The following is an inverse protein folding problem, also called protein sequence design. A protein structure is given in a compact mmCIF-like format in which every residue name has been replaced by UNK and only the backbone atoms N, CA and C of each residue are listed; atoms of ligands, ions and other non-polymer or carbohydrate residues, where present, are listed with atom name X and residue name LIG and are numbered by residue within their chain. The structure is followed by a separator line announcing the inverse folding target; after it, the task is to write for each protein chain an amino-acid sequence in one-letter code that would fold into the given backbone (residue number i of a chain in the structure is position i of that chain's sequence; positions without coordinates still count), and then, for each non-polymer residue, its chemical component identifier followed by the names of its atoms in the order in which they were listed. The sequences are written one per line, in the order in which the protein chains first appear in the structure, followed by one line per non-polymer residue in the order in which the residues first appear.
data_IF_532780531124
#
_entry.id   IF_532780531124
#
_cell.length_a   1.000
_cell.length_b   1.000
_cell.length_c   1.000
_cell.angle_alpha   90.00
_cell.angle_beta   90.00
_cell.angle_gamma   90.00
#
_symmetry.space_group_name_H-M   'P 1'
#
loop_
_entity.id
_entity.type
_entity.pdbx_description
1 polymer ?
#
# COMPACT_ATOMS: atom_id res chain seq x y z
N UNK A 1 7.59 31.97 -16.38
CA UNK A 1 8.40 32.45 -15.40
C UNK A 1 8.68 31.19 -14.67
N UNK A 2 9.96 30.63 -14.63
CA UNK A 2 10.10 29.62 -13.60
C UNK A 2 9.45 29.31 -12.35
N UNK A 3 8.28 28.95 -12.13
CA UNK A 3 7.98 28.65 -10.67
C UNK A 3 8.97 27.75 -10.27
N UNK A 4 9.48 28.00 -9.05
CA UNK A 4 10.69 27.59 -8.42
C UNK A 4 10.03 25.74 -8.67
N UNK A 5 10.77 24.69 -8.86
CA UNK A 5 10.49 23.60 -8.58
C UNK A 5 10.44 22.88 -7.53
N UNK A 6 8.98 22.67 -6.99
CA UNK A 6 9.35 22.91 -5.12
C UNK A 6 9.56 21.10 -4.78
N UNK A 7 9.61 20.47 -5.83
CA UNK A 7 9.57 18.76 -5.75
C UNK A 7 10.58 18.79 -4.99
N UNK A 8 11.76 18.91 -5.03
CA UNK A 8 13.15 18.82 -4.51
C UNK A 8 12.96 19.77 -3.08
N UNK A 9 12.17 20.37 -2.55
CA UNK A 9 12.06 21.62 -1.36
C UNK A 9 11.43 20.79 -0.33
N UNK A 10 12.00 21.02 1.01
CA UNK A 10 11.01 20.48 2.02
C UNK A 10 9.59 20.94 2.19
N UNK A 11 8.74 20.18 2.77
CA UNK A 11 7.13 19.97 2.82
C UNK A 11 7.13 19.09 4.67
N UNK A 12 5.75 20.58 4.88
CA UNK A 12 5.35 19.66 5.92
C UNK A 12 4.13 18.69 5.65
N UNK A 13 3.99 17.27 6.13
CA UNK A 13 2.95 16.18 6.65
C UNK A 13 2.95 15.71 8.04
N UNK A 14 1.57 16.73 8.17
CA UNK A 14 1.32 16.80 9.61
C UNK A 14 1.94 17.06 10.76
N UNK A 15 2.87 16.90 11.48
CA UNK A 15 3.59 17.03 12.78
C UNK A 15 5.11 16.91 11.76
N UNK A 16 5.53 16.01 11.05
CA UNK A 16 6.70 16.27 10.74
C UNK A 16 7.20 16.64 9.18
N UNK A 17 8.36 16.88 8.80
CA UNK A 17 9.10 17.52 8.09
C UNK A 17 9.86 16.58 6.57
N UNK A 18 9.11 16.29 5.79
CA UNK A 18 10.12 15.56 4.95
C UNK A 18 10.90 16.32 3.56
N UNK A 19 12.16 16.05 3.91
CA UNK A 19 13.51 16.46 2.88
C UNK A 19 12.80 17.33 1.15
N UNK A 20 11.72 15.92 0.63
CA UNK A 20 11.53 16.42 -0.72
C UNK A 20 9.97 16.07 -0.90
N UNK A 21 9.01 15.91 -1.75
CA UNK A 21 8.17 15.22 -2.06
C UNK A 21 8.18 14.40 -3.09
N UNK A 22 8.66 13.07 -2.86
CA UNK A 22 8.89 11.80 -3.17
C UNK A 22 8.73 11.19 -2.41
N UNK A 23 7.75 10.23 -2.69
CA UNK A 23 7.26 9.10 -1.08
C UNK A 23 7.42 7.41 -2.39
N UNK A 24 8.21 6.58 -1.37
CA UNK A 24 8.18 5.69 -2.00
C UNK A 24 6.45 4.75 -1.69
N UNK A 25 6.20 3.99 -2.12
CA UNK A 25 4.72 4.16 -2.15
C UNK A 25 4.87 2.63 -1.41
N UNK A 26 3.92 2.15 -0.48
CA UNK A 26 3.83 0.77 0.29
C UNK A 26 3.43 -0.24 -0.70
N UNK A 27 4.11 -1.17 -1.08
CA UNK A 27 4.78 -2.27 -2.25
C UNK A 27 4.79 -3.39 -1.54
N UNK A 28 4.32 -4.70 -1.34
CA UNK A 28 4.76 -5.56 -0.89
C UNK A 28 6.12 -5.99 -1.46
N UNK A 29 7.12 -6.40 -0.34
CA UNK A 29 8.55 -6.62 -0.19
C UNK A 29 9.00 -8.33 -0.08
N UNK A 30 7.84 -9.05 0.51
CA UNK A 30 8.62 -10.33 0.14
C UNK A 30 9.87 -10.78 1.59
N UNK A 31 10.06 -9.27 1.99
CA UNK A 31 11.12 -9.51 2.92
C UNK A 31 11.66 -9.80 4.75
N UNK A 32 11.06 -10.84 4.87
CA UNK A 32 9.93 -11.13 6.21
C UNK A 32 11.12 -12.39 6.77
N UNK A 33 11.37 -12.52 8.45
CA UNK A 33 11.45 -13.63 8.88
C UNK A 33 10.66 -13.21 9.93
N UNK A 34 10.26 -14.75 10.10
CA UNK A 34 9.50 -14.88 11.69
C UNK A 34 8.25 -13.76 12.06
N UNK A 35 7.83 -12.86 10.48
CA UNK A 35 6.46 -11.95 11.21
C UNK A 35 7.52 -10.72 11.27
N UNK A 36 8.68 -10.42 11.47
CA UNK A 36 9.61 -9.66 11.32
C UNK A 36 10.24 -8.71 10.22
N UNK A 37 10.59 -7.48 9.91
CA UNK A 37 11.70 -6.85 9.12
C UNK A 37 12.81 -7.81 9.32
N UNK A 38 13.14 -8.21 7.79
CA UNK A 38 14.91 -8.78 7.74
C UNK A 38 15.44 -7.42 7.17
N UNK A 39 17.12 -8.47 7.50
CA UNK A 39 17.87 -7.27 6.85
C UNK A 39 17.92 -6.87 5.36
N UNK A 40 17.71 -7.65 4.65
CA UNK A 40 17.01 -7.45 3.37
C UNK A 40 16.07 -6.37 3.21
N UNK A 41 14.85 -6.32 4.28
CA UNK A 41 13.94 -5.07 4.20
C UNK A 41 14.45 -3.88 5.06
N UNK A 42 15.39 -3.56 5.29
CA UNK A 42 16.77 -2.86 6.22
C UNK A 42 17.21 -2.16 5.21
N UNK A 43 18.29 -2.85 4.62
CA UNK A 43 18.63 -2.81 3.18
C UNK A 43 18.18 -1.77 2.06
N UNK A 44 16.80 -2.57 1.65
CA UNK A 44 15.71 -1.94 0.87
C UNK A 44 15.46 -0.61 1.07
N UNK A 45 14.63 -0.48 2.33
CA UNK A 45 14.43 0.79 2.83
C UNK A 45 15.03 1.83 2.50
N UNK A 46 16.69 1.82 3.61
CA UNK A 46 17.78 2.43 3.60
C UNK A 46 17.96 2.68 2.36
N UNK A 47 18.57 2.12 1.37
CA UNK A 47 18.71 2.36 -0.32
C UNK A 47 17.98 3.46 -0.98
N UNK A 48 16.73 3.22 -0.67
CA UNK A 48 15.86 4.16 -0.93
C UNK A 48 15.96 5.49 -0.58
N UNK A 49 16.29 5.60 0.70
CA UNK A 49 16.48 6.99 1.80
C UNK A 49 17.68 7.66 1.14
N UNK A 50 19.04 6.59 0.81
CA UNK A 50 20.24 6.65 0.24
C UNK A 50 20.25 7.70 -0.69
N UNK A 51 18.68 6.77 -1.90
CA UNK A 51 18.82 7.42 -3.52
C UNK A 51 18.33 8.84 -3.05
N UNK A 52 17.81 9.58 -1.95
CA UNK A 52 16.99 10.85 -2.72
C UNK A 52 15.10 10.75 -1.91
N UNK A 53 14.69 9.46 -1.65
CA UNK A 53 13.41 9.34 -0.97
C UNK A 53 13.20 10.19 -0.06
N UNK A 54 12.04 11.08 -0.47
CA UNK A 54 11.55 11.91 0.97
C UNK A 54 11.18 11.04 2.06
N UNK A 55 9.95 10.01 1.79
CA UNK A 55 9.42 9.34 2.65
C UNK A 55 9.44 8.01 2.22
N UNK A 56 9.88 7.06 3.12
CA UNK A 56 9.83 5.72 2.21
C UNK A 56 8.91 4.92 3.04
N UNK A 57 7.66 4.23 2.21
CA UNK A 57 6.65 3.98 3.29
C UNK A 57 6.74 1.70 2.85
N UNK A 58 7.09 1.41 3.72
CA UNK A 58 7.27 -0.07 4.26
C UNK A 58 5.95 -1.16 4.24
N UNK A 59 5.62 -2.11 3.46
CA UNK A 59 4.57 -2.98 3.55
C UNK A 59 4.66 -4.33 3.76
N UNK A 60 3.64 -5.44 3.97
CA UNK A 60 2.37 -4.53 4.71
C UNK A 60 2.21 -5.29 6.02
N UNK A 61 1.96 -4.22 6.68
CA UNK A 61 2.62 -4.93 8.60
C UNK A 61 0.31 -5.02 9.02
N UNK A 62 0.91 -6.43 9.32
CA UNK A 62 -0.44 -6.85 9.52
C UNK A 62 -0.76 -6.65 11.04
N UNK A 63 -2.38 -5.79 10.97
CA UNK A 63 -2.17 -5.72 12.31
C UNK A 63 -2.74 -6.51 13.60
N UNK A 64 -3.02 -7.35 13.16
CA UNK A 64 -3.43 -9.20 13.48
C UNK A 64 -2.53 -10.28 12.78
N UNK A 65 -2.64 -11.38 13.64
CA UNK A 65 -2.53 -12.77 13.36
C UNK A 65 -3.80 -13.15 12.62
N UNK A 66 -4.58 -12.60 12.41
CA UNK A 66 -5.56 -13.44 11.93
C UNK A 66 -5.96 -12.40 9.98
N UNK A 67 -5.58 -11.41 10.17
CA UNK A 67 -5.65 -10.07 9.41
C UNK A 67 -4.35 -10.45 8.35
N UNK A 68 -3.47 -11.81 8.41
CA UNK A 68 -2.16 -11.91 7.43
C UNK A 68 -2.60 -12.53 6.42
N UNK A 69 -2.03 -11.59 5.39
CA UNK A 69 -2.88 -12.41 3.89
C UNK A 69 -1.69 -13.15 3.45
N UNK A 70 -0.25 -13.20 3.74
CA UNK A 70 0.38 -14.00 3.17
C UNK A 70 1.77 -14.58 4.29
N UNK A 71 1.93 -15.36 4.12
CA UNK A 71 3.16 -16.24 5.34
C UNK A 71 4.30 -15.67 5.49
N UNK A 72 5.00 -14.72 4.39
CA UNK A 72 5.86 -13.89 4.35
C UNK A 72 5.39 -12.40 4.75
N UNK A 73 4.35 -12.36 5.82
CA UNK A 73 3.86 -10.67 6.00
C UNK A 73 4.63 -10.67 7.20
N UNK A 74 4.56 -9.24 7.33
CA UNK A 74 4.92 -8.95 8.86
C UNK A 74 3.64 -8.99 9.99
N UNK A 75 3.94 -9.33 11.12
CA UNK A 75 2.70 -9.20 12.15
C UNK A 75 3.20 -8.12 13.20
N UNK A 76 2.35 -7.03 13.01
CA UNK A 76 2.69 -5.87 14.39
C UNK A 76 2.16 -6.49 15.88
N UNK A 77 3.24 -6.60 16.50
CA UNK A 77 3.48 -7.27 17.95
C UNK A 77 4.48 -6.64 18.55
N UNK A 78 4.40 -6.59 20.15
CA UNK A 78 5.63 -5.89 20.73
C UNK A 78 7.15 -6.77 20.62
N UNK A 79 6.97 -7.66 20.15
CA UNK A 79 7.91 -8.79 20.32
C UNK A 79 8.74 -8.36 18.97
N UNK A 80 8.34 -7.05 17.95
CA UNK A 80 9.12 -6.97 16.87
C UNK A 80 10.11 -5.83 17.26
N UNK A 81 9.70 -5.21 17.97
CA UNK A 81 9.96 -3.76 18.27
C UNK A 81 11.59 -3.17 18.06
N UNK A 82 12.81 -3.96 18.63
CA UNK A 82 13.72 -4.03 18.13
C UNK A 82 14.23 -3.75 16.41
N UNK A 83 13.68 -4.70 15.58
CA UNK A 83 13.52 -5.16 14.60
C UNK A 83 13.13 -3.71 13.57
N UNK A 84 11.77 -3.11 14.41
CA UNK A 84 11.14 -2.12 13.72
C UNK A 84 12.30 -0.69 13.87
N UNK A 85 12.98 -0.22 15.03
CA UNK A 85 13.73 0.10 15.57
C UNK A 85 14.49 0.56 14.88
N UNK A 86 15.01 -0.89 14.49
CA UNK A 86 16.42 -0.94 13.67
C UNK A 86 16.42 -0.63 12.00
N UNK A 87 14.82 -0.67 11.83
CA UNK A 87 14.65 -0.12 9.93
C UNK A 87 14.53 1.31 10.24
N UNK A 88 13.65 1.64 11.55
CA UNK A 88 13.44 3.19 11.39
C UNK A 88 15.29 3.96 11.26
N UNK A 89 16.28 3.53 12.10
CA UNK A 89 17.30 4.23 12.53
C UNK A 89 17.98 4.06 11.14
N UNK A 90 18.10 2.64 10.52
CA UNK A 90 18.86 2.69 8.82
C UNK A 90 18.39 3.81 8.34
N UNK A 91 17.16 4.08 8.03
CA UNK A 91 16.44 5.17 6.95
C UNK A 91 16.67 6.57 7.14
N UNK A 92 16.69 6.90 8.58
CA UNK A 92 17.17 8.27 9.48
C UNK A 92 18.05 8.16 9.38
N UNK A 93 19.11 7.08 9.45
CA UNK A 93 20.65 7.85 9.08
C UNK A 93 20.98 8.45 7.71
N UNK A 94 20.16 7.71 6.20
CA UNK A 94 20.32 8.31 5.12
C UNK A 94 19.21 9.64 5.28
N UNK A 95 18.63 10.32 6.28
CA UNK A 95 18.35 11.71 5.94
C UNK A 95 16.56 11.50 5.48
N UNK A 96 16.53 9.91 5.41
CA UNK A 96 14.94 10.13 4.79
C UNK A 96 14.03 9.85 6.03
N UNK A 97 12.78 9.79 5.66
CA UNK A 97 11.60 9.51 7.23
C UNK A 97 10.88 8.07 6.04
N UNK A 98 10.49 7.52 7.36
CA UNK A 98 10.06 6.61 7.03
C UNK A 98 8.40 6.14 7.91
N UNK A 99 7.51 5.39 6.87
CA UNK A 99 6.13 5.36 7.51
C UNK A 99 5.95 3.41 7.28
N UNK A 100 5.14 3.36 7.66
CA UNK A 100 4.44 1.62 7.62
C UNK A 100 3.41 1.65 7.50
N UNK A 101 3.17 0.94 6.26
CA UNK A 101 1.70 0.82 5.89
C UNK A 101 0.97 -0.37 6.44
N UNK A 102 -0.03 0.13 7.55
CA UNK A 102 -0.45 -1.23 8.30
C UNK A 102 -2.14 -1.27 7.86
N UNK A 103 -2.10 -3.11 7.91
CA UNK A 103 -3.57 -3.30 6.79
C UNK A 103 -3.89 -4.61 7.77
N UNK A 104 -5.03 -4.97 7.35
CA UNK A 104 -6.13 -6.47 7.81
C UNK A 104 -6.52 -6.86 6.50
N UNK A 105 -6.26 -8.25 6.73
CA UNK A 105 -6.62 -8.80 5.18
C UNK A 105 -8.60 -9.10 4.89
N UNK A 106 -8.75 -9.33 6.43
CA UNK A 106 -10.23 -9.10 6.25
C UNK A 106 -10.53 -10.71 5.46
N UNK A 107 -11.52 -11.08 4.56
CA UNK A 107 -11.58 -11.78 3.83
C UNK A 107 -10.93 -11.96 2.25
N UNK A 108 -9.34 -11.23 2.65
CA UNK A 108 -8.54 -11.50 1.37
C UNK A 108 -7.32 -11.96 1.97
N UNK A 109 -7.77 -13.13 2.63
CA UNK A 109 -6.66 -14.13 3.26
C UNK A 109 -6.81 -14.98 2.61
N UNK A 110 -5.87 -15.41 1.76
CA UNK A 110 -5.48 -16.51 0.18
C UNK A 110 -4.52 -17.03 0.70
N UNK A 111 -3.40 -16.54 1.20
CA UNK A 111 -2.26 -17.36 1.06
C UNK A 111 -1.88 -18.47 2.64
N UNK A 112 -2.82 -17.86 3.41
CA UNK A 112 -2.55 -18.78 4.77
C UNK A 112 -3.82 -19.71 5.17
N UNK A 113 -4.07 -20.56 5.99
CA UNK A 113 -5.33 -21.39 6.21
C UNK A 113 -5.70 -20.58 7.86
N UNK A 114 -6.15 -20.03 8.70
CA UNK A 114 -6.58 -19.11 9.82
C UNK A 114 -7.24 -20.48 10.21
N UNK A 115 -7.36 -20.49 11.50
CA UNK A 115 -7.94 -20.94 12.84
C UNK A 115 -9.31 -20.85 12.76
N UNK A 116 -9.54 -19.49 13.07
CA UNK A 116 -10.72 -18.84 12.83
C UNK A 116 -11.54 -18.04 11.70
N UNK A 117 -13.07 -18.50 11.15
CA UNK A 117 -13.56 -17.59 10.17
C UNK A 117 -12.96 -16.61 9.46
N UNK A 118 -12.28 -15.95 8.75
CA UNK A 118 -12.24 -14.35 8.82
C UNK A 118 -12.95 -13.82 8.33
N UNK A 119 -13.17 -12.44 8.74
CA UNK A 119 -13.85 -11.09 8.91
C UNK A 119 -13.80 -10.32 7.69
N UNK A 120 -15.17 -9.93 7.37
CA UNK A 120 -15.43 -8.68 6.39
C UNK A 120 -16.58 -7.94 6.92
N UNK A 121 -17.29 -6.83 5.90
CA UNK A 121 -18.15 -5.88 6.04
C UNK A 121 -19.71 -7.24 6.23
N UNK A 122 -19.38 -8.01 5.41
CA UNK A 122 -20.55 -9.26 4.96
C UNK A 122 -20.28 -10.52 5.06
N UNK A 123 -20.65 -11.50 5.56
CA UNK A 123 -20.91 -12.64 5.69
C UNK A 123 -20.48 -13.52 4.49
N UNK A 124 -20.78 -15.05 4.57
CA UNK A 124 -20.72 -16.15 3.71
C UNK A 124 -19.94 -16.31 3.49
N UNK A 125 -19.99 -17.43 1.77
CA UNK A 125 -18.49 -17.94 1.31
C UNK A 125 -17.21 -16.86 1.16
N UNK A 126 -16.40 -17.12 1.31
CA UNK A 126 -14.78 -16.66 0.96
C UNK A 126 -14.37 -17.31 -0.49
N UNK A 127 -14.94 -16.84 -1.33
CA UNK A 127 -13.84 -17.16 -2.77
C UNK A 127 -12.47 -17.15 -2.68
N UNK A 128 -11.88 -15.74 -2.21
CA UNK A 128 -10.78 -15.74 -1.80
C UNK A 128 -9.52 -16.73 -0.88
N UNK A 129 -10.46 -17.07 -0.41
CA UNK A 129 -9.61 -17.78 0.82
C UNK A 129 -9.94 -19.32 0.61
N UNK A 130 -11.03 -19.76 -1.31
CA UNK A 130 -11.20 -21.42 -1.31
C UNK A 130 -9.19 -21.88 -1.55
N UNK A 131 -8.74 -21.19 -1.98
CA UNK A 131 -7.67 -22.16 -2.53
C UNK A 131 -6.51 -22.38 -1.02
N UNK A 132 -6.92 -22.27 0.00
CA UNK A 132 -6.17 -22.42 1.36
C UNK A 132 -7.04 -22.84 2.48
N UNK A 133 -8.53 -23.48 2.18
CA UNK A 133 -9.74 -24.20 3.19
C UNK A 133 -10.53 -22.99 4.04
N UNK A 134 -9.88 -21.64 3.72
CA UNK A 134 -10.52 -20.75 4.56
C UNK A 134 -11.80 -20.49 3.77
N UNK A 135 -13.32 -21.28 3.64
CA UNK A 135 -14.37 -21.59 3.32
C UNK A 135 -15.43 -20.01 3.07
N UNK A 136 -15.47 -19.94 4.85
CA UNK A 136 -16.41 -18.99 5.58
C UNK A 136 -15.56 -17.71 5.69
N UNK A 137 -16.38 -16.51 5.84
CA UNK A 137 -16.34 -15.20 5.87
C UNK A 137 -17.59 -14.86 6.78
N UNK A 138 -17.03 -14.28 8.29
CA UNK A 138 -18.43 -13.77 9.06
C UNK A 138 -18.16 -12.36 8.95
N UNK A 139 -19.56 -11.57 9.24
CA UNK A 139 -19.88 -10.31 9.32
C UNK A 139 -19.37 -9.61 10.42
N UNK A 140 -18.65 -8.19 10.03
CA UNK A 140 -18.35 -7.66 11.23
C UNK A 140 -19.45 -7.19 12.54
N UNK A 141 -19.67 -7.67 13.69
CA UNK A 141 -20.61 -6.77 14.55
C UNK A 141 -19.70 -5.39 15.04
N UNK A 142 -20.53 -4.99 15.99
CA UNK A 142 -19.50 -3.53 16.44
C UNK A 142 -18.65 -3.89 17.24
N UNK A 143 -18.81 -5.03 18.06
CA UNK A 143 -17.13 -5.59 18.86
C UNK A 143 -16.28 -6.06 17.98
N UNK A 144 -16.51 -6.64 16.92
CA UNK A 144 -15.43 -6.71 15.97
C UNK A 144 -14.63 -5.93 15.69
N UNK A 145 -15.62 -4.82 15.28
CA UNK A 145 -15.20 -3.50 14.47
C UNK A 145 -14.24 -2.69 15.50
N UNK A 146 -14.65 -2.91 17.19
CA UNK A 146 -13.89 -1.77 18.22
C UNK A 146 -12.76 -3.10 17.92
N UNK A 147 -12.51 -4.16 18.33
CA UNK A 147 -11.21 -5.18 17.89
C UNK A 147 -10.40 -4.68 16.84
N UNK A 148 -11.22 -4.57 15.83
CA UNK A 148 -10.20 -4.36 14.61
C UNK A 148 -9.70 -3.54 14.51
N UNK A 149 -10.62 -2.14 14.94
CA UNK A 149 -10.23 -0.56 15.02
C UNK A 149 -9.01 -0.27 16.02
N UNK A 150 -8.68 -1.56 17.53
CA UNK A 150 -8.42 -1.23 18.48
C UNK A 150 -7.07 -2.24 18.09
N UNK A 151 -6.69 -2.96 17.04
CA UNK A 151 -5.42 -3.44 16.27
C UNK A 151 -4.73 -2.37 15.53
N UNK A 152 -5.86 -1.58 14.71
CA UNK A 152 -5.09 -0.53 13.98
C UNK A 152 -4.32 0.69 15.07
N UNK A 153 -4.98 1.13 15.99
CA UNK A 153 -4.71 1.54 16.79
C UNK A 153 -3.07 1.15 17.42
N UNK A 154 -3.05 0.04 18.17
CA UNK A 154 -1.63 -0.32 18.87
C UNK A 154 -0.52 -0.62 18.04
N UNK A 155 -0.91 -1.22 16.66
CA UNK A 155 -0.14 -1.21 15.56
C UNK A 155 0.39 0.32 15.17
N UNK A 156 -0.33 1.16 15.21
CA UNK A 156 0.53 2.53 15.34
C UNK A 156 1.20 3.05 16.32
N UNK A 157 0.76 3.19 17.34
CA UNK A 157 1.15 2.90 18.78
C UNK A 157 2.77 2.24 18.20
N UNK A 158 3.09 0.84 18.03
CA UNK A 158 4.01 0.34 17.50
C UNK A 158 5.27 0.96 16.83
N UNK A 159 4.42 1.88 15.34
CA UNK A 159 4.98 2.04 14.94
C UNK A 159 5.99 3.52 15.90
N UNK A 160 5.00 4.23 16.52
CA UNK A 160 5.54 5.34 17.25
C UNK A 160 6.75 5.32 17.78
N UNK A 161 6.61 4.15 18.67
CA UNK A 161 7.16 3.67 19.47
C UNK A 161 9.00 3.21 18.84
N UNK A 162 8.91 2.20 17.90
CA UNK A 162 9.95 2.42 16.74
C UNK A 162 10.64 3.49 16.08
N UNK A 163 9.86 4.99 16.29
CA UNK A 163 10.62 5.90 15.87
C UNK A 163 9.69 6.54 14.53
N UNK A 164 8.66 5.29 14.05
CA UNK A 164 8.54 5.83 12.79
C UNK A 164 8.13 7.10 12.53
N UNK A 165 8.12 7.94 11.37
CA UNK A 165 7.57 9.14 11.25
C UNK A 165 6.18 9.52 10.50
N UNK A 166 5.61 8.60 10.07
CA UNK A 166 4.04 8.53 9.36
C UNK A 166 3.64 6.67 9.63
N UNK A 167 2.56 6.73 9.54
CA UNK A 167 1.69 5.49 9.35
C UNK A 167 0.31 5.70 8.25
N UNK A 168 0.69 4.96 7.10
CA UNK A 168 -0.11 4.80 6.60
C UNK A 168 -1.33 3.21 6.45
N UNK A 169 -2.38 3.91 7.01
CA UNK A 169 -4.05 3.11 6.95
C UNK A 169 -4.32 2.89 5.68
N UNK A 170 -4.17 1.22 5.16
CA UNK A 170 -4.28 0.41 3.89
C UNK A 170 -5.65 0.53 4.02
N UNK A 171 -6.73 1.47 3.28
CA UNK A 171 -8.06 1.84 2.37
C UNK A 171 -8.33 0.84 1.32
N UNK A 172 -7.47 0.11 0.51
CA UNK A 172 -7.69 -0.30 -0.52
C UNK A 172 -7.85 -1.45 -0.98
N UNK A 173 -7.69 -1.75 -2.70
CA UNK A 173 -6.89 -2.93 -3.04
C UNK A 173 -7.81 -4.03 -2.88
N UNK A 174 -9.00 -4.18 -1.89
CA UNK A 174 -9.98 -5.76 -1.23
C UNK A 174 -9.40 -5.72 -0.26
N UNK A 175 -9.00 -5.08 0.44
CA UNK A 175 -8.25 -4.87 2.51
C UNK A 175 -9.63 -5.03 2.99
N UNK A 176 -9.69 -5.52 4.31
CA UNK A 176 -10.24 -4.90 5.15
C UNK A 176 -11.02 -3.78 5.31
N UNK A 177 -10.33 -2.62 5.36
CA UNK A 177 -11.52 -1.32 5.10
C UNK A 177 -11.79 -1.16 3.60
N UNK A 178 -11.42 -1.35 2.56
CA UNK A 178 -12.18 -1.39 1.45
C UNK A 178 -12.96 -2.45 1.15
N UNK A 179 -12.95 -3.45 2.05
CA UNK A 179 -14.64 -4.39 1.92
C UNK A 179 -15.42 -3.63 2.66
N UNK A 180 -15.20 -2.73 3.48
CA UNK A 180 -16.34 -1.46 4.13
C UNK A 180 -16.79 -0.99 2.70
N UNK A 181 -15.49 -0.56 2.11
CA UNK A 181 -15.84 0.80 1.55
C UNK A 181 -16.48 0.36 0.25
N UNK A 182 -16.24 -0.93 -0.63
CA UNK A 182 -16.61 -1.25 -1.61
C UNK A 182 -18.41 -1.66 -1.58
N UNK A 183 -19.25 -1.30 -2.33
CA UNK A 183 -20.41 -2.29 -2.90
C UNK A 183 -20.24 -3.74 -3.29
N UNK A 184 -19.29 -4.22 -3.81
CA UNK A 184 -19.19 -5.50 -4.07
C UNK A 184 -19.05 -6.14 -2.42
N UNK A 185 -18.27 -5.85 -1.59
CA UNK A 185 -18.12 -6.90 -0.61
C UNK A 185 -18.70 -6.14 0.84
N UNK A 186 -19.45 -4.70 0.61
CA UNK A 186 -20.21 -4.74 1.72
C UNK A 186 -22.11 -4.79 1.38
N UNK A 187 -22.43 -5.38 1.89
CA UNK A 187 -24.26 -5.67 1.77
C UNK A 187 -24.89 -5.41 2.63
N UNK A 188 -23.89 -4.80 4.17
CA UNK A 188 -24.73 -4.35 5.26
C UNK A 188 -25.99 -3.56 4.50
N UNK A 189 -27.38 -3.45 5.60
CA UNK A 189 -28.20 -2.59 5.63
C UNK A 189 -28.02 -1.92 6.88
N UNK A 190 -27.14 -1.76 7.91
CA UNK A 190 -27.19 -0.83 8.85
C UNK A 190 -26.67 0.62 8.51
N UNK A 191 -26.34 0.80 9.73
CA UNK A 191 -25.29 2.69 9.40
C UNK A 191 -24.00 2.49 8.40
N UNK A 192 -23.22 0.98 8.81
CA UNK A 192 -22.44 0.84 7.94
C UNK A 192 -22.04 0.02 6.55
N UNK A 193 -23.33 0.00 5.47
CA UNK A 193 -23.52 -0.50 4.08
C UNK A 193 -24.72 0.59 3.99
N UNK A 194 -24.88 -0.12 2.71
CA UNK A 194 -25.82 1.19 1.84
C UNK A 194 -25.02 1.76 0.84
N UNK A 195 -25.30 3.97 1.93
CA UNK A 195 -25.08 4.67 0.51
C UNK A 195 -23.02 4.76 1.02
N UNK A 196 -22.14 5.30 0.21
CA UNK A 196 -21.32 5.79 0.21
C UNK A 196 -20.63 6.11 1.45
N UNK A 197 -21.07 6.80 2.22
CA UNK A 197 -21.37 7.65 3.59
C UNK A 197 -21.36 6.67 4.57
N UNK A 198 -21.99 5.70 4.80
CA UNK A 198 -22.17 4.91 5.82
C UNK A 198 -20.97 3.81 5.67
N UNK A 199 -20.70 3.33 3.83
CA UNK A 199 -20.00 2.36 3.42
C UNK A 199 -18.39 2.85 4.38
N UNK A 200 -18.33 4.13 4.07
CA UNK A 200 -17.11 4.44 4.19
C UNK A 200 -16.78 4.96 6.20
N UNK A 201 -18.08 5.02 6.85
CA UNK A 201 -17.85 5.06 7.96
C UNK A 201 -17.00 4.56 8.84
N UNK A 202 -16.95 3.36 8.95
CA UNK A 202 -15.88 2.39 9.82
C UNK A 202 -14.43 2.65 9.24
N UNK A 203 -13.96 2.83 8.08
CA UNK A 203 -12.56 3.46 7.58
C UNK A 203 -12.67 4.76 8.39
N UNK A 204 -12.78 5.18 8.14
CA UNK A 204 -12.68 7.13 8.58
C UNK A 204 -12.61 6.83 10.29
N UNK A 205 -14.03 6.01 10.83
CA UNK A 205 -13.41 6.20 11.99
C UNK A 205 -12.54 5.23 12.78
N UNK A 206 -11.27 4.05 11.98
CA UNK A 206 -10.29 3.69 12.22
C UNK A 206 -9.21 4.72 12.02
N UNK A 207 -9.21 5.62 11.48
CA UNK A 207 -8.26 6.68 10.82
C UNK A 207 -8.84 7.42 12.20
N UNK A 208 -9.91 7.94 12.54
CA UNK A 208 -9.73 8.93 13.68
C UNK A 208 -9.05 7.92 14.77
N UNK A 209 -9.15 7.58 15.67
CA UNK A 209 -8.93 6.80 16.30
C UNK A 209 -7.64 6.35 16.47
N UNK A 210 -6.95 6.10 15.84
CA UNK A 210 -5.66 6.26 15.14
C UNK A 210 -5.11 7.87 15.68
N UNK A 211 -5.66 8.62 14.28
CA UNK A 211 -4.94 9.86 14.86
C UNK A 211 -5.43 10.79 15.92
N UNK A 212 -6.20 10.31 16.93
CA UNK A 212 -6.29 10.81 18.14
C UNK A 212 -4.98 9.64 19.12
N UNK A 213 -4.65 9.18 18.88
CA UNK A 213 -3.69 8.04 19.84
C UNK A 213 -2.26 8.85 19.27
N UNK A 214 -1.85 8.95 17.82
CA UNK A 214 -0.46 9.06 17.74
C UNK A 214 -0.26 10.60 16.85
N UNK A 215 -1.25 11.12 16.18
CA UNK A 215 -1.27 12.19 15.67
C UNK A 215 -0.50 13.60 16.22
N UNK A 216 -0.11 13.53 17.00
CA UNK A 216 0.36 14.84 17.73
C UNK A 216 1.85 14.25 17.30
N UNK A 217 2.92 13.38 17.24
CA UNK A 217 3.92 13.21 17.05
C UNK A 217 4.30 12.07 15.61
N UNK A 218 3.26 11.74 15.06
CA UNK A 218 3.37 10.96 13.81
C UNK A 218 2.41 11.37 12.86
N UNK A 219 2.96 11.58 11.29
CA UNK A 219 1.24 11.52 10.80
C UNK A 219 0.83 10.52 10.20
N UNK A 220 0.11 10.92 9.91
CA UNK A 220 -1.46 9.63 9.73
C UNK A 220 -1.89 10.08 8.37
N UNK A 221 -1.76 8.87 7.39
CA UNK A 221 -1.81 8.77 6.03
C UNK A 221 -3.11 7.76 5.79
N UNK A 222 -3.55 8.15 4.92
CA UNK A 222 -4.90 6.95 4.30
C UNK A 222 -4.57 6.56 2.76
N UNK A 223 -4.49 5.24 2.60
CA UNK A 223 -4.18 5.51 0.92
C UNK A 223 -5.51 4.52 0.79
N UNK A 224 -6.49 5.18 -0.39
CA UNK A 224 -8.00 4.86 -0.69
C UNK A 224 -7.42 4.46 -2.37
N UNK A 225 -8.48 4.02 -2.78
CA UNK A 225 -9.24 3.66 -4.04
C UNK A 225 -9.51 4.77 -4.50
N UNK A 226 -9.17 5.58 -5.67
CA UNK A 226 -9.92 6.38 -6.84
C UNK A 226 -10.93 5.65 -7.24
N UNK A 227 -11.12 4.56 -7.58
CA UNK A 227 -12.13 3.53 -8.38
C UNK A 227 -11.71 2.14 -7.96
N UNK A 228 -12.48 1.12 -7.72
CA UNK A 228 -11.82 -0.29 -7.46
C UNK A 228 -12.12 -0.94 -8.96
N UNK A 229 -12.40 -0.27 -10.24
CA UNK A 229 -11.78 -0.57 -11.27
C UNK A 229 -12.35 -1.97 -11.64
N UNK A 230 -13.76 -2.32 -11.23
CA UNK A 230 -14.26 -3.28 -12.25
C UNK A 230 -16.17 -3.39 -11.70
N UNK A 231 -17.17 -3.55 -12.70
CA UNK A 231 -18.54 -3.36 -12.58
C UNK A 231 -19.00 -3.72 -10.87
N UNK A 232 -19.40 -2.55 -10.75
CA UNK A 232 -20.43 -2.76 -9.16
C UNK A 232 -19.45 -2.61 -7.50
N UNK A 233 -18.08 -2.61 -8.46
CA UNK A 233 -17.44 -1.66 -7.49
C UNK A 233 -17.21 -0.39 -7.12
N UNK A 234 -16.44 0.27 -5.84
CA UNK A 234 -16.44 1.64 -5.52
C UNK A 234 -16.30 2.37 -6.57
N UNK A 235 -16.59 3.45 -7.31
CA UNK A 235 -16.68 4.60 -8.41
C UNK A 235 -15.53 5.96 -7.80
N UNK A 236 -15.28 7.16 -8.51
CA UNK A 236 -14.94 7.89 -8.48
C UNK A 236 -15.88 8.88 -7.13
N UNK A 237 -17.27 8.78 -7.46
CA UNK A 237 -17.76 9.49 -6.52
C UNK A 237 -17.91 8.94 -5.08
N UNK A 238 -18.29 7.82 -5.03
CA UNK A 238 -17.62 6.70 -3.27
C UNK A 238 -16.14 7.58 -3.11
N UNK A 239 -15.35 7.48 -4.03
CA UNK A 239 -13.74 7.93 -3.47
C UNK A 239 -13.97 9.51 -3.23
N UNK A 240 -14.64 10.11 -4.14
CA UNK A 240 -15.09 11.58 -3.41
C UNK A 240 -15.41 11.44 -1.69
N UNK A 241 -16.66 10.88 -1.85
CA UNK A 241 -17.44 10.45 -0.01
C UNK A 241 -16.41 10.18 0.92
N UNK A 242 -15.27 9.19 0.36
CA UNK A 242 -14.65 8.64 1.33
C UNK A 242 -13.51 9.99 1.50
N UNK A 243 -12.99 10.30 0.83
CA UNK A 243 -11.70 11.37 0.94
C UNK A 243 -12.22 12.44 1.95
N UNK A 244 -13.47 13.40 1.41
CA UNK A 244 -14.31 14.27 2.24
C UNK A 244 -14.39 13.06 4.21
N UNK A 245 -14.83 11.99 4.06
CA UNK A 245 -14.40 11.64 5.61
C UNK A 245 -13.52 11.83 6.30
N UNK A 246 -12.34 10.68 5.55
CA UNK A 246 -11.08 10.95 6.14
C UNK A 246 -10.22 12.53 5.92
N UNK A 247 -11.14 13.56 6.01
CA UNK A 247 -10.73 14.76 5.71
C UNK A 247 -10.95 15.21 7.39
N UNK A 248 -12.33 14.75 7.41
CA UNK A 248 -13.27 15.19 8.53
C UNK A 248 -12.70 14.39 9.86
N UNK A 249 -11.86 13.07 9.54
CA UNK A 249 -11.04 12.01 11.05
C UNK A 249 -9.65 12.60 10.88
N UNK A 250 -9.24 13.60 10.39
CA UNK A 250 -8.28 14.48 10.65
C UNK A 250 -6.77 13.81 9.94
N UNK A 251 -7.04 13.01 8.99
CA UNK A 251 -5.88 12.71 8.28
C UNK A 251 -5.35 13.65 7.91
N UNK A 252 -3.16 13.50 7.67
CA UNK A 252 -2.51 14.53 7.16
C UNK A 252 -2.59 14.64 5.53
N UNK A 253 -2.70 13.44 5.09
CA UNK A 253 -2.49 13.25 3.71
C UNK A 253 -3.36 12.19 2.70
N UNK A 254 -3.85 11.58 2.14
CA UNK A 254 -4.26 10.80 1.24
C UNK A 254 -3.40 10.63 0.04
N UNK A 255 -3.37 9.21 0.30
CA UNK A 255 -2.40 8.55 -1.04
C UNK A 255 -3.61 8.14 -2.01
N UNK A 256 -3.62 8.21 -3.74
CA UNK A 256 -4.86 8.08 -4.70
C UNK A 256 -4.12 6.52 -5.32
N UNK A 257 -4.67 5.62 -4.46
CA UNK A 257 -4.32 4.16 -5.20
C UNK A 257 -5.42 3.46 -6.00
N UNK A 258 -5.69 2.67 -6.87
CA UNK A 258 -6.90 1.95 -7.44
C UNK A 258 -6.84 0.62 -7.41
N UNK A 259 -7.97 0.06 -7.70
CA UNK A 259 -7.97 -1.60 -8.18
C UNK A 259 -8.21 -2.31 -7.09
N UNK A 260 -8.41 -3.68 -7.41
CA UNK A 260 -8.34 -5.08 -6.54
C UNK A 260 -7.37 -6.26 -6.59
N UNK A 261 -6.74 -6.60 -5.55
CA UNK A 261 -6.09 -7.57 -5.76
C UNK A 261 -6.22 -8.61 -7.16
N UNK A 262 -7.57 -9.23 -6.79
CA UNK A 262 -8.53 -10.52 -7.44
C UNK A 262 -9.03 -9.91 -8.47
N UNK A 263 -9.86 -8.73 -8.43
CA UNK A 263 -11.19 -8.51 -9.70
C UNK A 263 -9.94 -7.43 -10.36
N UNK A 264 -9.47 -6.75 -10.09
CA UNK A 264 -8.82 -5.56 -10.81
C UNK A 264 -7.30 -5.41 -11.07
N UNK A 265 -6.32 -6.33 -10.97
CA UNK A 265 -5.04 -6.31 -11.04
C UNK A 265 -4.63 -5.12 -12.13
N UNK A 266 -4.86 -5.37 -13.48
CA UNK A 266 -4.58 -4.68 -14.51
C UNK A 266 -5.21 -2.85 -14.51
N UNK A 267 -6.04 -2.73 -13.34
CA UNK A 267 -6.76 -1.08 -13.45
C UNK A 267 -5.27 -1.03 -12.27
N UNK A 268 -4.89 -1.43 -11.48
CA UNK A 268 -4.01 -1.16 -10.33
C UNK A 268 -2.67 -0.68 -10.86
N UNK A 269 -2.32 -1.87 -11.86
CA UNK A 269 -0.77 -1.45 -11.98
C UNK A 269 -0.64 -0.16 -13.64
N UNK A 270 -1.81 -0.36 -14.19
CA UNK A 270 -2.10 0.54 -15.46
C UNK A 270 -1.41 -0.64 -16.54
N UNK A 271 -1.51 -2.13 -16.27
CA UNK A 271 -0.77 -2.99 -17.31
C UNK A 271 -1.00 -4.74 -16.77
N UNK A 272 -1.12 -5.15 -17.48
CA UNK A 272 -1.41 -6.80 -17.04
C UNK A 272 0.00 -7.54 -16.55
N UNK A 273 -0.12 -8.56 -15.88
CA UNK A 273 0.67 -9.25 -15.17
C UNK A 273 1.20 -10.49 -16.23
N UNK A 274 2.97 -10.19 -15.85
CA UNK A 274 3.80 -11.03 -16.87
C UNK A 274 3.49 -12.66 -16.77
N UNK A 275 2.22 -13.45 -16.93
CA UNK A 275 2.22 -14.14 -16.38
C UNK A 275 3.10 -15.66 -16.75
N UNK A 276 4.26 -15.58 -17.34
CA UNK A 276 5.35 -16.23 -17.16
C UNK A 276 6.51 -15.90 -16.55
N UNK A 277 6.80 -15.07 -15.90
CA UNK A 277 7.71 -14.33 -14.99
C UNK A 277 6.63 -14.94 -13.53
N UNK A 278 5.50 -14.79 -13.26
CA UNK A 278 4.81 -15.70 -12.39
C UNK A 278 4.76 -16.47 -12.08
N UNK A 279 4.73 -17.54 -13.23
CA UNK A 279 5.18 -19.51 -13.23
C UNK A 279 6.48 -19.69 -12.87
N UNK A 280 7.37 -19.26 -13.25
CA UNK A 280 8.89 -18.92 -12.73
C UNK A 280 9.32 -18.82 -11.29
N UNK A 281 8.51 -17.88 -10.96
CA UNK A 281 8.60 -17.62 -9.50
C UNK A 281 7.90 -18.39 -8.52
N UNK A 282 6.66 -18.88 -9.05
CA UNK A 282 5.75 -19.80 -7.73
C UNK A 282 5.56 -21.37 -7.92
N UNK A 283 6.74 -21.75 -8.75
CA UNK A 283 7.50 -23.50 -9.24
C UNK A 283 6.34 -24.13 -9.28
N UNK A 284 4.82 -23.64 -9.38
CA UNK A 284 4.08 -24.73 -9.47
C UNK A 284 3.65 -25.44 -10.11
N UNK A 285 2.57 -26.04 -9.93
CA UNK A 285 2.93 -27.82 -10.72
C UNK A 285 1.96 -27.42 -11.98
N UNK A 286 1.82 -28.45 -12.72
CA UNK A 286 1.32 -28.55 -13.97
C UNK A 286 -0.07 -27.69 -13.63
N UNK A 287 -0.95 -28.22 -13.20
CA UNK A 287 -2.41 -27.63 -12.55
C UNK A 287 -2.42 -26.59 -12.19
N UNK A 288 -1.64 -26.04 -11.44
CA UNK A 288 -2.05 -24.56 -10.56
C UNK A 288 -1.15 -23.78 -12.18
N UNK A 289 -0.42 -24.06 -13.11
CA UNK A 289 -0.17 -23.27 -13.94
C UNK A 289 -1.23 -23.29 -15.26
N UNK A 290 -2.07 -24.18 -15.17
CA UNK A 290 -3.62 -24.67 -16.16
C UNK A 290 -4.14 -23.10 -15.43
N UNK A 291 -4.62 -23.50 -13.55
CA UNK A 291 -5.55 -22.46 -13.23
C UNK A 291 -5.32 -20.91 -12.93
N UNK A 292 -3.77 -20.45 -12.82
CA UNK A 292 -3.53 -19.09 -13.59
C UNK A 292 -3.71 -18.55 -14.69
N UNK A 293 -3.77 -19.35 -15.37
CA UNK A 293 -4.24 -19.52 -17.19
C UNK A 293 -5.57 -19.03 -17.19
N UNK A 294 -6.16 -19.79 -16.86
CA UNK A 294 -7.69 -19.89 -16.53
C UNK A 294 -8.35 -18.62 -15.82
N UNK A 295 -7.62 -18.03 -15.01
CA UNK A 295 -8.17 -17.32 -14.06
C UNK A 295 -7.56 -15.82 -14.67
N UNK A 296 -6.87 -15.72 -15.92
CA UNK A 296 -6.51 -14.61 -16.61
C UNK A 296 -7.66 -13.85 -17.92
N UNK A 297 -8.45 -15.69 -18.09
CA UNK A 297 -9.43 -15.53 -19.36
C UNK A 297 -10.45 -14.27 -18.78
N UNK A 298 -11.01 -13.41 -19.67
CA UNK A 298 -11.68 -12.20 -19.49
C UNK A 298 -11.18 -10.66 -18.95
N UNK A 299 -9.51 -10.97 -18.78
CA UNK A 299 -9.12 -10.03 -18.05
C UNK A 299 -8.92 -8.81 -19.00
N UNK A 300 -9.00 -7.72 -19.14
CA UNK A 300 -8.89 -6.78 -20.12
C UNK A 300 -7.60 -6.65 -20.17
N UNK A 301 -7.11 -6.55 -21.32
CA UNK A 301 -5.51 -6.14 -22.12
C UNK A 301 -5.13 -4.33 -22.18
N UNK A 302 -4.55 -4.35 -21.43
CA UNK A 302 -4.68 -2.69 -21.14
C UNK A 302 -2.98 -2.39 -21.79
N UNK A 303 -2.96 -1.51 -22.34
CA UNK A 303 -1.58 -0.34 -22.61
C UNK A 303 -1.52 0.44 -21.87
N UNK A 304 -0.47 0.46 -21.00
CA UNK A 304 0.31 0.85 -20.54
C UNK A 304 -0.02 2.45 -20.73
N UNK A 305 -0.14 3.89 -19.84
CA UNK A 305 -0.45 5.31 -20.50
C UNK A 305 0.32 5.78 -19.15
N UNK A 306 1.25 6.84 -18.86
CA UNK A 306 1.66 7.78 -17.66
C UNK A 306 0.17 8.03 -16.85
N UNK A 307 0.10 8.30 -15.77
CA UNK A 307 -0.91 9.14 -15.13
C UNK A 307 -2.11 8.56 -14.95
N UNK A 308 -2.07 7.38 -14.84
CA UNK A 308 -3.29 6.90 -15.56
C UNK A 308 -4.47 7.25 -14.62
N UNK A 309 -3.89 7.39 -13.57
CA UNK A 309 -5.37 7.74 -12.12
C UNK A 309 -5.35 9.31 -12.34
N UNK A 310 -5.07 10.06 -12.81
CA UNK A 310 -4.86 11.65 -12.92
C UNK A 310 -6.43 11.96 -13.41
N UNK A 311 -6.79 11.63 -14.32
CA UNK A 311 -8.45 11.77 -13.93
C UNK A 311 -9.37 11.60 -13.10
N UNK A 312 -9.33 10.70 -12.28
CA UNK A 312 -9.90 10.41 -11.60
C UNK A 312 -9.25 11.40 -9.56
N UNK A 313 -7.87 11.46 -10.05
CA UNK A 313 -7.35 12.15 -8.70
C UNK A 313 -7.80 13.49 -8.70
N UNK A 314 -7.93 13.95 -10.01
CA UNK A 314 -8.48 15.93 -10.29
C UNK A 314 -9.56 15.84 -9.55
N UNK A 315 -10.95 14.78 -9.95
CA UNK A 315 -12.35 14.84 -9.27
C UNK A 315 -11.82 14.88 -7.96
N UNK A 316 -11.23 13.96 -7.29
CA UNK A 316 -11.21 14.03 -5.72
C UNK A 316 -10.39 15.28 -5.21
N UNK A 317 -9.40 16.08 -5.67
CA UNK A 317 -8.25 17.13 -5.40
C UNK A 317 -9.60 18.31 -5.76
N UNK A 318 -10.82 18.58 -6.46
CA UNK A 318 -11.73 19.31 -6.60
C UNK A 318 -12.71 19.30 -5.24
N UNK A 319 -12.26 18.28 -4.56
CA UNK A 319 -13.54 18.12 -3.77
C UNK A 319 -13.19 18.09 -2.01
N UNK A 320 -11.94 18.54 -2.35
CA UNK A 320 -10.74 17.93 -0.74
C UNK A 320 -10.17 19.29 -0.59
N UNK A 321 -9.89 19.32 0.95
CA UNK A 321 -8.34 20.50 0.56
C UNK A 321 -7.44 19.73 1.69
N UNK A 322 -7.52 18.71 2.07
CA UNK A 322 -6.50 17.80 2.42
C UNK A 322 -5.48 17.80 1.68
N UNK A 323 -4.34 17.52 2.10
CA UNK A 323 -3.35 16.79 1.01
C UNK A 323 -3.45 15.92 0.39
N UNK A 324 -2.94 15.65 -1.09
CA UNK A 324 -3.28 14.50 -1.50
C UNK A 324 -1.57 14.08 -2.55
N UNK A 325 -1.24 13.32 -2.40
CA UNK A 325 -0.19 12.55 -2.90
C UNK A 325 -0.75 11.24 -3.98
N UNK A 326 -0.15 11.83 -5.54
CA UNK A 326 -0.17 11.59 -6.71
C UNK A 326 -0.06 9.75 -6.65
N UNK A 327 -0.28 8.81 -7.04
CA UNK A 327 0.17 7.87 -7.51
C UNK A 327 -0.45 7.28 -8.47
N UNK A 328 0.19 6.65 -9.60
CA UNK A 328 -0.62 5.99 -10.84
C UNK A 328 0.10 6.60 -11.98
N UNK A 329 1.47 5.79 -12.33
CA UNK A 329 2.00 5.51 -13.54
C UNK A 329 3.18 6.49 -13.85
N UNK A 330 3.17 7.70 -12.51
CA UNK A 330 4.21 8.93 -12.40
C UNK A 330 6.04 8.18 -12.35
N UNK A 331 6.52 8.57 -13.60
CA UNK A 331 8.13 8.04 -13.61
C UNK A 331 9.08 8.74 -14.64
N UNK A 332 8.51 9.64 -14.87
CA UNK A 332 9.67 10.80 -15.17
C UNK A 332 9.08 12.25 -13.92
N UNK A 333 10.39 13.07 -14.41
CA UNK A 333 10.34 14.56 -13.67
C UNK A 333 9.07 15.02 -14.41
N UNK A 334 9.19 15.67 -15.46
CA UNK A 334 7.43 15.89 -16.57
C UNK A 334 6.31 15.12 -15.43
N UNK A 335 6.23 14.14 -15.06
CA UNK A 335 5.03 13.60 -14.58
C UNK A 335 5.19 14.01 -13.56
N UNK A 336 6.08 13.91 -12.57
CA UNK A 336 6.24 14.63 -11.24
C UNK A 336 5.32 16.29 -11.25
N UNK A 337 6.15 17.30 -11.81
CA UNK A 337 6.10 18.07 -12.33
C UNK A 337 4.41 18.79 -12.71
N UNK A 338 4.01 17.75 -13.46
CA UNK A 338 2.27 17.77 -13.81
C UNK A 338 1.57 17.33 -12.21
N UNK A 339 1.68 16.66 -11.85
CA UNK A 339 1.41 16.73 -10.50
C UNK A 339 1.42 17.71 -9.56
N UNK A 340 2.81 18.21 -9.68
CA UNK A 340 2.55 19.61 -8.63
C UNK A 340 1.57 20.38 -8.59
N UNK A 341 1.48 21.03 -10.57
CA UNK A 341 1.18 21.60 -10.88
C UNK A 341 -0.66 21.43 -10.64
N UNK A 342 -0.96 20.21 -10.91
CA UNK A 342 -2.55 20.10 -9.72
C UNK A 342 -2.77 19.92 -9.20
N UNK A 343 -1.62 20.53 -8.04
CA UNK A 343 -2.38 20.78 -6.74
C UNK A 343 -2.23 19.69 -5.76
N UNK A 344 -1.13 18.69 -6.35
CA UNK A 344 -1.08 16.99 -5.25
C UNK A 344 0.66 17.49 -4.75
N UNK A 345 0.35 17.26 -3.33
CA UNK A 345 1.96 17.95 -2.55
C UNK A 345 2.86 17.05 -2.79
N UNK A 346 2.43 15.77 -3.05
CA UNK A 346 3.24 14.48 -3.50
C UNK A 346 3.29 13.79 -4.77
N UNK A 347 4.32 13.36 -4.82
CA UNK A 347 4.42 11.90 -6.05
C UNK A 347 4.20 10.37 -5.27
N UNK A 348 3.94 10.03 -5.41
CA UNK A 348 4.35 8.46 -4.77
C UNK A 348 4.89 7.49 -5.55
N UNK A 349 5.69 7.17 -5.80
CA UNK A 349 6.33 5.87 -6.74
C UNK A 349 6.59 4.72 -6.34
N UNK A 350 6.47 3.44 -7.03
CA UNK A 350 6.71 1.99 -6.54
C UNK A 350 7.88 1.41 -7.21
N UNK A 351 7.64 0.84 -8.83
CA UNK A 351 8.55 0.44 -9.83
C UNK A 351 9.44 1.26 -10.52
N UNK A 352 9.15 2.65 -10.15
CA UNK A 352 10.62 3.35 -11.16
C UNK A 352 11.63 3.20 -9.89
N UNK A 353 11.08 3.28 -8.44
CA UNK A 353 12.29 3.20 -7.44
C UNK A 353 12.74 1.87 -7.05
N UNK A 354 11.60 1.10 -7.11
CA UNK A 354 12.28 -0.25 -7.82
C UNK A 354 13.55 -0.57 -8.38
N UNK A 355 13.26 -0.04 -9.24
CA UNK A 355 13.88 -0.43 -11.17
C UNK A 355 15.52 0.48 -10.27
N UNK A 356 15.46 1.54 -9.51
CA UNK A 356 16.54 2.24 -9.35
C UNK A 356 16.59 3.34 -8.20
N UNK A 357 17.35 2.75 -6.83
CA UNK A 357 16.96 3.07 -5.64
C UNK A 357 17.51 4.89 -5.52
N UNK A 358 18.83 5.35 -6.70
CA UNK A 358 18.92 6.27 -6.95
C UNK A 358 18.05 7.60 -7.56
N UNK A 359 17.39 6.92 -8.37
CA UNK A 359 16.56 7.73 -9.34
C UNK A 359 15.99 8.99 -8.86
N UNK A 360 15.61 9.54 -7.20
CA UNK A 360 15.39 10.87 -6.87
C UNK A 360 16.40 11.62 -7.06
N UNK A 361 17.72 11.43 -6.47
CA UNK A 361 18.76 11.97 -6.70
C UNK A 361 19.06 12.11 -7.89
N UNK A 362 19.28 10.99 -8.76
CA UNK A 362 19.47 11.43 -10.19
C UNK A 362 18.45 12.37 -11.04
N UNK A 363 17.66 12.41 -10.83
CA UNK A 363 16.80 13.60 -11.13
C UNK A 363 16.99 14.83 -10.73
N UNK A 364 17.29 14.86 -9.10
CA UNK A 364 17.45 15.86 -8.74
C UNK A 364 18.65 16.80 -9.32
N UNK A 365 20.08 16.10 -9.82
CA UNK A 365 21.19 16.59 -10.49
C UNK A 365 21.21 16.77 -11.95
N UNK A 366 20.00 16.46 -12.37
CA UNK A 366 19.82 16.22 -13.83
C UNK A 366 20.26 15.07 -14.76
N UNK A 367 20.67 14.48 -14.24
CA UNK A 367 21.65 13.01 -14.63
C UNK A 367 20.52 12.10 -15.58
N UNK A 368 19.03 12.18 -15.42
CA UNK A 368 17.80 11.86 -16.49
C UNK A 368 16.64 12.47 -15.62
N UNK A 369 15.83 11.91 -17.11
CA UNK A 369 15.04 12.75 -17.41
C UNK A 369 13.65 11.86 -16.69
N UNK A 370 13.99 10.72 -16.66
CA UNK A 370 12.85 9.73 -16.43
C UNK A 370 13.12 8.19 -16.12
N UNK A 371 12.33 7.04 -15.48
CA UNK A 371 12.98 5.96 -14.71
C UNK A 371 12.99 5.00 -16.32
N UNK A 372 14.23 4.10 -16.04
CA UNK A 372 13.97 3.14 -16.72
C UNK A 372 13.18 1.60 -16.92
N UNK A 373 12.37 2.03 -15.64
CA UNK A 373 11.37 0.97 -15.87
C UNK A 373 10.82 0.40 -16.76
N UNK A 374 10.06 0.00 -17.48
CA UNK A 374 9.54 -1.14 -18.50
C UNK A 374 7.63 -0.98 -17.88
N UNK A 375 7.59 -1.07 -16.84
CA UNK A 375 6.01 -1.69 -16.39
C UNK A 375 6.02 -2.74 -17.03
N UNK A 376 6.64 -3.87 -17.19
CA UNK A 376 6.75 -4.74 -17.39
C UNK A 376 5.38 -5.91 -16.16
N UNK A 377 5.34 -5.42 -15.48
CA UNK A 377 5.44 -6.31 -13.34
C UNK A 377 5.84 -7.14 -13.07
N UNK A 378 7.21 -7.55 -13.94
CA UNK A 378 8.14 -8.57 -13.26
C UNK A 378 8.47 -9.20 -11.97
N UNK A 379 8.42 -7.37 -11.86
CA UNK A 379 8.96 -7.14 -10.06
C UNK A 379 7.59 -8.23 -9.01
N UNK A 380 6.37 -7.82 -9.26
CA UNK A 380 5.08 -8.15 -8.79
C UNK A 380 4.79 -10.28 -8.16
N UNK A 381 5.95 -10.92 -8.57
CA UNK A 381 5.85 -11.87 -8.69
C UNK A 381 7.06 -12.39 -7.33
N UNK A 382 8.07 -11.63 -7.18
CA UNK A 382 9.08 -11.52 -6.05
C UNK A 382 8.67 -11.46 -4.88
N UNK A 383 7.75 -11.16 -4.82
CA UNK A 383 6.93 -10.78 -3.01
C UNK A 383 6.83 -12.67 -2.65
N UNK A 384 6.74 -13.76 -3.57
CA UNK A 384 7.05 -15.34 -3.16
C UNK A 384 8.84 -15.90 -3.67
N UNK A 385 9.44 -15.17 -4.16
CA UNK A 385 10.59 -15.41 -4.25
C UNK A 385 11.66 -15.59 -2.53
N UNK A 386 12.24 -16.19 -2.54
CA UNK A 386 13.66 -15.78 -1.47
C UNK A 386 14.22 -14.98 -1.10
N UNK A 387 14.72 -14.51 -2.09
CA UNK A 387 15.18 -13.06 -2.36
C UNK A 387 14.44 -11.83 -1.92
N UNK A 388 12.93 -11.82 -2.37
CA UNK A 388 11.93 -10.80 -1.87
C UNK A 388 11.64 -9.56 -3.54
N UNK A 389 11.12 -8.83 -3.37
CA UNK A 389 10.60 -7.89 -4.74
C UNK A 389 11.92 -7.21 -4.90
N UNK A 390 12.13 -7.29 -6.03
CA UNK A 390 13.22 -6.55 -6.66
C UNK A 390 12.95 -6.38 -8.38
N UNK A 391 13.27 -5.51 -8.93
CA UNK A 391 13.70 -5.39 -10.89
C UNK A 391 14.47 -6.37 -11.35
N UNK A 392 13.91 -7.43 -11.98
CA UNK A 392 14.30 -8.32 -12.64
C UNK A 392 15.36 -7.89 -13.37
N UNK A 393 15.47 -6.68 -14.16
CA UNK A 393 17.04 -6.35 -14.75
C UNK A 393 17.52 -5.29 -14.29
N UNK A 394 17.77 -5.61 -12.75
CA UNK A 394 18.59 -5.28 -11.86
C UNK A 394 19.35 -7.06 -11.23
N UNK A 395 20.93 -6.85 -10.31
CA UNK A 395 21.19 -7.57 -9.78
C UNK A 395 20.35 -8.51 -8.70
N UNK A 396 19.79 -9.79 -8.42
CA UNK A 396 19.22 -10.24 -7.15
C UNK A 396 19.73 -9.66 -5.95
N UNK A 397 18.65 -9.61 -5.09
CA UNK A 397 19.11 -9.29 -3.91
C UNK A 397 19.55 -10.34 -2.62
N UNK A 398 20.79 -10.24 -1.79
CA UNK A 398 21.44 -10.99 -1.31
C UNK A 398 20.65 -12.04 -0.68
N UNK A 399 19.91 -13.29 -0.78
CA UNK A 399 19.38 -13.95 -0.29
C UNK A 399 19.51 -14.16 1.17
N UNK A 400 21.47 -14.02 1.75
CA UNK A 400 21.44 -14.14 3.21
C UNK A 400 20.71 -13.06 4.02
N UNK A 401 21.06 -11.67 3.52
CA UNK A 401 19.72 -10.58 4.37
C UNK A 401 18.81 -10.94 4.76
N UNK A 402 17.79 -12.17 3.71
CA UNK A 402 16.46 -12.31 4.21
C UNK A 402 16.10 -13.18 4.89
N UNK A 403 17.50 -13.99 5.40
CA UNK A 403 17.02 -14.99 6.38
C UNK A 403 17.71 -14.96 7.78
N UNK A 404 17.79 -13.41 8.34
CA UNK A 404 18.22 -13.00 9.73
C UNK A 404 16.90 -11.44 9.62
N UNK A 405 16.67 -11.87 10.85
CA UNK A 405 15.87 -10.42 11.79
C UNK A 405 16.65 -8.98 11.79
N UNK A 406 16.07 -7.85 11.53
CA UNK A 406 16.57 -6.80 11.47
C UNK A 406 17.48 -6.23 12.31
N UNK A 407 16.90 -7.01 13.71
CA UNK A 407 17.77 -6.78 14.97
C UNK A 407 18.74 -7.84 15.40
N UNK A 408 19.06 -8.57 14.35
CA UNK A 408 19.69 -10.30 14.91
C UNK A 408 21.07 -10.21 14.15
#
# INVERSE_FOLDING_TARGET
MNEKNTLFTPFKLGPVTLRNRFIRAGANEGMVVDGAPSKALVKHHRDMAAGGVGLTTVAYGAVSKVGRTLPNQVWMRPEILPDLEALAEAVHAEGGAISYQITHGGSFVTSVKVEEPTMSASGGFNKAGFMRGNLRKRAMTRADMDLVAQQFVDAAELCRQAGFDAVEIHMGHGYLLNQFISPISNKRTDEYGGSAENRARFPAEVLRRVKEKVGHQMAVLAKINVADGVPGGATADDAIVTARLLQQAGADMLVLSGGRNMESGWFMFGSNFDMDEMKKVLKGSWLTGLMMKLSQIGTPKVQFREMYFLEYSRQIRAAVDIPLAYLGGARSLANAEQAMAEGFEAVVMARPLIHDSQFVNKLQRGEVKASGCINCNRCIPYIYHPAGTMCVMNPPNDVALNCVRAAG
#
